data_IF_847728178108
#
_entry.id   IF_847728178108
#
_cell.length_a   1.000
_cell.length_b   1.000
_cell.length_c   1.000
_cell.angle_alpha   90.00
_cell.angle_beta   90.00
_cell.angle_gamma   90.00
#
_symmetry.space_group_name_H-M   'P 1'
#
loop_
_entity.id
_entity.type
_entity.pdbx_description
1 polymer ?
#
# COMPACT_ATOMS: atom_id res chain seq x y z
N UNK A 1 -23.46 6.25 1.23
CA UNK A 1 -21.88 6.21 1.52
C UNK A 1 -20.89 5.55 -0.18
N UNK A 2 -20.18 6.58 -0.44
CA UNK A 2 -19.55 6.25 -1.75
C UNK A 2 -18.55 5.69 -0.97
N UNK A 3 -18.25 3.93 -1.81
CA UNK A 3 -17.25 2.93 -0.98
C UNK A 3 -16.10 3.80 -2.01
N UNK A 4 -15.19 3.46 -1.56
CA UNK A 4 -13.50 4.19 -2.18
C UNK A 4 -12.71 2.40 -2.20
N UNK A 5 -12.14 2.46 -3.65
CA UNK A 5 -11.81 1.33 -3.77
C UNK A 5 -10.13 2.09 -4.20
N UNK A 6 -9.45 1.27 -4.45
CA UNK A 6 -7.84 1.05 -5.10
C UNK A 6 -7.78 0.16 -5.95
N UNK A 7 -7.92 0.23 -7.38
CA UNK A 7 -8.18 0.05 -8.13
C UNK A 7 -6.72 -0.66 -8.99
N UNK A 8 -5.91 -1.88 -8.74
CA UNK A 8 -5.49 -1.41 -10.22
C UNK A 8 -6.09 -1.97 -11.48
N UNK A 9 -5.28 -1.08 -12.77
CA UNK A 9 -5.87 -1.20 -13.95
C UNK A 9 -5.28 -2.46 -14.66
N UNK A 10 -4.14 -2.63 -14.34
CA UNK A 10 -3.58 -3.52 -15.63
C UNK A 10 -4.19 -5.44 -14.93
N UNK A 11 -4.90 -5.77 -14.04
CA UNK A 11 -5.68 -7.05 -13.42
C UNK A 11 -7.14 -6.44 -13.21
N UNK A 12 -7.32 -5.49 -13.38
CA UNK A 12 -8.98 -4.97 -12.47
C UNK A 12 -9.41 -5.46 -11.50
N UNK A 13 -8.71 -5.80 -10.51
CA UNK A 13 -8.51 -6.00 -8.87
C UNK A 13 -9.08 -4.67 -8.26
N UNK A 14 -9.96 -4.81 -7.28
CA UNK A 14 -10.70 -4.11 -6.75
C UNK A 14 -10.27 -4.34 -5.10
N UNK A 15 -9.44 -3.23 -4.79
CA UNK A 15 -9.32 -3.43 -2.74
C UNK A 15 -10.13 -2.23 -2.28
N UNK A 16 -11.27 -2.77 -1.21
CA UNK A 16 -11.87 -1.83 -0.56
C UNK A 16 -10.69 -1.19 0.45
N UNK A 17 -11.09 -0.27 0.30
CA UNK A 17 -10.32 0.90 0.72
C UNK A 17 -11.02 2.17 1.44
N UNK A 18 -10.13 1.98 2.99
CA UNK A 18 -10.72 3.02 3.66
C UNK A 18 -9.59 4.02 4.02
N UNK A 19 -10.41 5.41 4.56
CA UNK A 19 -8.84 6.38 5.39
C UNK A 19 -7.55 5.54 5.31
N UNK A 20 -7.50 4.53 6.09
CA UNK A 20 -6.36 4.12 6.74
C UNK A 20 -5.44 3.26 5.48
N UNK A 21 -6.19 2.97 4.67
CA UNK A 21 -5.70 1.79 3.65
C UNK A 21 -5.25 3.29 2.82
N UNK A 22 -5.99 4.31 2.11
CA UNK A 22 -5.23 5.74 1.71
C UNK A 22 -4.27 6.33 2.08
N UNK A 23 -4.54 6.53 3.52
CA UNK A 23 -3.59 7.36 4.29
C UNK A 23 -1.77 6.05 4.24
N UNK A 24 -1.47 4.90 4.12
CA UNK A 24 -0.96 4.00 4.23
C UNK A 24 -0.21 4.22 2.80
N UNK A 25 -1.01 3.65 1.46
CA UNK A 25 -1.11 3.71 0.21
C UNK A 25 -0.01 5.13 -0.41
N UNK A 26 -0.75 6.30 0.02
CA UNK A 26 -0.17 7.42 -0.45
C UNK A 26 0.90 8.05 0.78
N UNK A 27 1.30 7.24 1.47
CA UNK A 27 2.63 7.41 2.38
C UNK A 27 3.59 6.62 1.47
N UNK A 28 3.22 5.23 0.88
CA UNK A 28 3.82 4.31 0.43
C UNK A 28 4.33 5.01 -0.89
N UNK A 29 3.47 5.48 -1.25
CA UNK A 29 3.10 6.34 -2.89
C UNK A 29 4.47 7.01 -2.85
N UNK A 30 4.37 8.26 -1.96
CA UNK A 30 5.48 9.57 -1.75
C UNK A 30 6.51 9.13 -1.18
N UNK A 31 7.27 7.87 -0.91
CA UNK A 31 8.31 7.46 -0.69
C UNK A 31 8.99 7.79 -2.13
N UNK A 32 10.49 8.11 -1.14
CA UNK A 32 11.49 8.05 -2.58
C UNK A 32 11.75 6.76 -3.08
N UNK A 33 12.34 6.57 -3.92
CA UNK A 33 12.37 5.00 -4.68
C UNK A 33 13.58 5.25 -5.57
N UNK A 34 15.22 4.70 -4.40
CA UNK A 34 16.35 4.51 -5.33
C UNK A 34 16.28 3.41 -6.55
N UNK A 35 16.49 3.24 -7.45
CA UNK A 35 16.22 2.53 -8.17
C UNK A 35 14.99 1.51 -8.69
N UNK A 36 13.95 2.52 -8.19
CA UNK A 36 12.16 1.48 -8.41
C UNK A 36 12.06 0.80 -7.27
N UNK A 37 12.96 0.53 -5.84
CA UNK A 37 12.45 0.47 -4.72
C UNK A 37 12.93 1.54 -3.77
N UNK A 38 11.66 0.83 -2.31
CA UNK A 38 12.12 2.15 -0.94
C UNK A 38 12.28 0.88 -0.06
N UNK A 39 13.40 0.70 0.70
CA UNK A 39 14.16 -0.19 1.72
C UNK A 39 13.88 0.31 2.49
N UNK A 40 12.39 -0.52 3.62
CA UNK A 40 12.39 -0.17 5.33
C UNK A 40 12.06 -0.92 6.03
N UNK A 41 11.52 -0.68 7.54
CA UNK A 41 10.92 -1.66 8.31
C UNK A 41 9.15 -1.93 8.48
N UNK A 42 9.19 -2.76 9.21
CA UNK A 42 7.33 -2.14 9.18
C UNK A 42 7.64 -1.65 10.37
N UNK A 43 8.61 -1.27 11.46
CA UNK A 43 8.78 -0.68 12.81
C UNK A 43 8.84 0.65 12.08
N UNK A 44 9.37 1.19 11.13
CA UNK A 44 9.77 2.42 10.22
C UNK A 44 8.77 2.94 9.62
N UNK A 45 7.60 2.15 9.25
CA UNK A 45 6.48 2.34 8.48
C UNK A 45 5.55 2.48 9.40
N UNK A 46 5.53 1.82 10.92
CA UNK A 46 4.29 1.92 11.72
C UNK A 46 4.25 3.36 12.34
N UNK A 47 5.90 3.80 12.58
CA UNK A 47 5.74 4.95 13.09
C UNK A 47 5.00 6.77 12.63
N UNK A 48 5.47 6.54 11.05
CA UNK A 48 4.99 8.03 10.66
C UNK A 48 3.47 7.77 10.16
N UNK A 49 2.81 7.47 10.03
CA UNK A 49 1.73 7.52 9.94
C UNK A 49 1.11 6.98 11.03
N UNK A 50 1.30 6.75 12.01
CA UNK A 50 0.89 6.54 13.35
C UNK A 50 0.26 5.26 13.66
N UNK A 51 0.46 4.31 13.11
CA UNK A 51 -0.02 2.85 13.29
C UNK A 51 0.44 1.87 14.03
N UNK A 52 0.01 0.86 14.85
CA UNK A 52 0.33 -0.51 14.87
C UNK A 52 0.94 -1.06 14.14
N UNK A 53 2.18 -1.88 14.47
CA UNK A 53 3.14 -2.43 13.48
C UNK A 53 2.35 -4.11 12.96
N UNK A 54 1.52 -4.21 13.96
CA UNK A 54 0.35 -5.68 13.47
C UNK A 54 -0.55 -5.25 12.11
N UNK A 55 -1.05 -3.48 12.53
CA UNK A 55 -2.24 -3.16 11.40
C UNK A 55 -1.11 -2.56 10.20
N UNK A 56 -0.39 -2.17 9.83
CA UNK A 56 0.88 -2.37 8.97
C UNK A 56 1.14 -3.43 8.02
N UNK A 57 1.09 -4.58 8.65
CA UNK A 57 1.14 -5.57 8.35
C UNK A 57 0.06 -6.40 7.55
N UNK A 58 -1.06 -6.01 8.23
CA UNK A 58 -2.55 -6.50 7.53
C UNK A 58 -2.45 -5.74 6.48
N UNK A 59 -2.62 -4.24 6.42
CA UNK A 59 -2.52 -3.56 5.28
C UNK A 59 -1.54 -3.91 4.45
N UNK A 60 -0.27 -3.95 4.58
CA UNK A 60 0.82 -4.30 3.57
C UNK A 60 0.54 -6.08 3.13
N UNK A 61 -0.21 -6.83 3.53
CA UNK A 61 -0.77 -8.07 2.89
C UNK A 61 -1.79 -7.83 1.95
N UNK A 62 -2.74 -7.26 2.17
CA UNK A 62 -3.60 -6.96 1.60
C UNK A 62 -3.65 -6.22 0.26
N UNK A 63 -2.58 -4.80 0.29
CA UNK A 63 -2.04 -4.14 -0.74
C UNK A 63 -0.79 -5.10 -1.58
N UNK A 64 -0.79 -5.57 -1.28
CA UNK A 64 -0.18 -6.99 -1.75
C UNK A 64 -0.53 -8.16 -2.93
N UNK A 65 -2.05 -8.39 -1.68
CA UNK A 65 -2.31 -9.52 -2.40
C UNK A 65 -3.67 -8.53 -3.79
N UNK A 66 -3.66 -7.14 -3.44
CA UNK A 66 -4.87 -6.63 -4.53
C UNK A 66 -3.47 -6.17 -5.17
N UNK A 67 -2.56 -6.67 -5.82
CA UNK A 67 -0.85 -6.38 -6.69
C UNK A 67 -1.36 -4.98 -6.85
N UNK A 68 -1.50 -3.93 -5.82
CA UNK A 68 -1.51 -2.05 -5.86
C UNK A 68 -0.25 -1.95 -5.17
N UNK A 69 0.85 -2.48 -4.50
CA UNK A 69 2.39 -2.43 -4.02
C UNK A 69 2.86 -4.43 -4.05
N UNK A 70 4.39 -4.06 -4.51
CA UNK A 70 5.43 -5.48 -4.42
C UNK A 70 6.03 -5.43 -3.10
N UNK A 71 6.12 -6.37 -2.83
CA UNK A 71 7.01 -6.18 -1.40
C UNK A 71 7.70 -7.53 -1.56
N UNK A 72 8.76 -7.48 -0.82
CA UNK A 72 10.26 -8.22 -0.84
C UNK A 72 10.81 -8.25 -0.13
N UNK A 73 11.39 -9.68 0.65
CA UNK A 73 11.81 -9.40 2.39
C UNK A 73 12.87 -9.87 2.20
N UNK A 74 14.28 -8.56 2.73
CA UNK A 74 15.35 -8.69 2.96
C UNK A 74 15.93 -9.01 4.46
N UNK A 75 15.86 -9.80 4.96
CA UNK A 75 15.96 -10.42 6.52
C UNK A 75 15.21 -9.47 7.26
N UNK A 76 15.85 -8.39 8.04
CA UNK A 76 15.29 -7.35 8.88
C UNK A 76 13.77 -6.82 8.16
N UNK A 77 14.68 -5.97 6.91
CA UNK A 77 13.77 -5.09 6.06
C UNK A 77 12.74 -5.48 5.26
N UNK A 78 12.24 -4.34 4.40
CA UNK A 78 11.69 -5.01 3.19
C UNK A 78 11.91 -4.44 2.53
N UNK A 79 12.14 -4.39 0.69
CA UNK A 79 12.00 -3.81 -0.22
C UNK A 79 10.85 -3.65 -1.07
N UNK A 80 10.41 -2.39 -1.03
CA UNK A 80 8.26 -2.02 -1.26
C UNK A 80 9.04 -1.19 -2.45
N UNK A 81 7.66 -1.67 -3.81
CA UNK A 81 7.24 -0.98 -4.75
C UNK A 81 6.38 -0.68 -5.08
N UNK A 82 5.33 0.67 -5.12
CA UNK A 82 4.21 0.74 -5.68
C UNK A 82 3.74 0.67 -7.48
N UNK A 83 2.82 -0.01 -7.18
CA UNK A 83 2.93 0.09 -8.90
C UNK A 83 2.12 1.15 -9.79
N UNK A 84 2.80 1.57 -10.71
CA UNK A 84 2.14 2.83 -11.55
C UNK A 84 0.77 2.89 -11.74
N UNK A 85 0.04 1.70 -11.92
CA UNK A 85 -1.12 1.59 -13.02
C UNK A 85 -2.19 1.42 -11.35
N UNK A 86 -1.90 2.39 -10.94
CA UNK A 86 -3.22 1.72 -10.11
C UNK A 86 -3.86 2.93 -9.42
N UNK A 87 -5.25 3.42 -9.15
CA UNK A 87 -6.47 4.44 -8.92
C UNK A 87 -7.33 4.40 -8.22
N UNK A 88 -7.41 5.74 -7.45
CA UNK A 88 -8.97 5.44 -6.34
C UNK A 88 -10.12 5.44 -7.48
N UNK A 89 -11.29 4.98 -7.17
CA UNK A 89 -12.20 4.87 -7.67
C UNK A 89 -13.24 5.03 -6.30
N UNK A 90 -14.62 5.54 -6.99
CA UNK A 90 -15.38 5.52 -5.96
C UNK A 90 -16.87 4.64 -6.64
N UNK A 91 -17.52 3.54 -5.83
CA UNK A 91 -18.44 3.01 -6.64
C UNK A 91 -19.42 3.27 -5.86
N UNK A 92 -20.89 3.88 -6.64
CA UNK A 92 -22.03 4.45 -5.93
C UNK A 92 -23.14 3.14 -5.80
N UNK A 93 -22.77 2.15 -5.74
CA UNK A 93 -23.53 1.30 -5.70
C UNK A 93 -24.55 0.89 -4.77
#
# INVERSE_FOLDING_TARGET
MNNLYLLNEDTNFQLGCNDVCRRIYNHLASLHRENGTFRSSVKTLASAPGYSESGIRYWLSLLRDAKVIAISRRGSYYDFDVIHNVSFITSNH
#
